data_IF_293565341974
#
_entry.id   IF_293565341974
#
_cell.length_a   1.000
_cell.length_b   1.000
_cell.length_c   1.000
_cell.angle_alpha   90.00
_cell.angle_beta   90.00
_cell.angle_gamma   90.00
#
_symmetry.space_group_name_H-M   'P 1'
#
loop_
_entity.id
_entity.type
_entity.pdbx_description
1 polymer ?
#
# COMPACT_ATOMS: atom_id res chain seq x y z
N UNK A 1 19.00 -38.81 -14.91
CA UNK A 1 18.98 -37.83 -13.77
C UNK A 1 20.53 -36.99 -14.37
N UNK A 2 19.84 -35.93 -14.89
CA UNK A 2 20.64 -34.74 -15.39
C UNK A 2 20.11 -33.43 -15.84
N UNK A 3 18.49 -33.33 -15.79
CA UNK A 3 17.53 -32.16 -16.25
C UNK A 3 16.77 -31.62 -14.35
N UNK A 4 16.72 -32.71 -13.09
CA UNK A 4 16.18 -32.50 -11.85
C UNK A 4 16.90 -31.26 -11.13
N UNK A 5 17.98 -30.72 -11.54
CA UNK A 5 18.63 -29.99 -10.55
C UNK A 5 18.70 -28.26 -10.95
N UNK A 6 18.25 -28.24 -12.55
CA UNK A 6 18.09 -27.05 -13.32
C UNK A 6 16.97 -26.36 -12.91
N UNK A 7 16.04 -27.62 -12.51
CA UNK A 7 14.21 -27.62 -11.78
C UNK A 7 14.40 -26.96 -10.57
N UNK A 8 15.36 -27.16 -10.13
CA UNK A 8 15.56 -26.61 -8.41
C UNK A 8 16.21 -25.17 -8.20
N UNK A 9 17.47 -25.34 -8.90
CA UNK A 9 17.59 -23.78 -9.44
C UNK A 9 16.37 -22.41 -9.81
N UNK A 10 16.02 -22.76 -11.06
CA UNK A 10 15.03 -22.29 -11.22
C UNK A 10 13.61 -22.45 -10.22
N UNK A 11 13.71 -22.92 -9.11
CA UNK A 11 12.55 -22.55 -8.54
C UNK A 11 12.99 -21.64 -7.21
N UNK A 12 14.27 -21.77 -6.23
CA UNK A 12 15.28 -20.89 -5.85
C UNK A 12 15.37 -19.45 -6.09
N UNK A 13 15.16 -19.37 -7.80
CA UNK A 13 15.13 -17.61 -8.22
C UNK A 13 14.45 -16.79 -7.80
N UNK A 14 12.84 -17.38 -7.78
CA UNK A 14 11.64 -17.00 -7.46
C UNK A 14 11.07 -15.89 -6.43
N UNK A 15 12.26 -16.33 -4.92
CA UNK A 15 11.84 -15.89 -3.84
C UNK A 15 12.12 -14.74 -3.48
N UNK A 16 12.81 -13.31 -4.16
CA UNK A 16 12.69 -12.28 -3.98
C UNK A 16 11.26 -11.27 -4.45
N UNK A 17 10.38 -11.14 -3.58
CA UNK A 17 9.34 -10.03 -3.54
C UNK A 17 9.84 -8.38 -3.44
N UNK A 18 9.96 -8.14 -4.64
CA UNK A 18 10.32 -6.44 -4.78
C UNK A 18 9.75 -5.64 -3.67
N UNK A 19 10.41 -5.29 -2.99
CA UNK A 19 9.68 -4.01 -1.94
C UNK A 19 9.11 -3.26 -2.60
N UNK A 20 8.02 -2.97 -1.62
CA UNK A 20 6.73 -2.03 -2.15
C UNK A 20 7.61 -0.55 -1.83
N UNK A 21 6.57 -0.27 -3.54
CA UNK A 21 7.22 1.77 -4.16
C UNK A 21 6.14 2.02 -4.22
N UNK A 22 5.95 3.70 -3.73
CA UNK A 22 5.23 4.33 -3.63
C UNK A 22 3.90 4.61 -4.43
N UNK A 23 4.48 4.21 -6.25
CA UNK A 23 3.91 4.01 -7.12
C UNK A 23 2.94 2.72 -7.18
N UNK A 24 3.32 1.82 -6.53
CA UNK A 24 2.99 0.55 -6.30
C UNK A 24 1.96 0.68 -5.24
N UNK A 25 1.72 1.54 -4.36
CA UNK A 25 0.88 1.84 -2.99
C UNK A 25 -0.30 2.40 -3.40
N UNK A 26 0.47 3.87 -3.85
CA UNK A 26 -0.45 4.91 -4.42
C UNK A 26 -1.91 4.40 -4.95
N UNK A 27 -3.21 5.17 -4.53
CA UNK A 27 -4.30 4.59 -4.89
C UNK A 27 -5.38 5.20 -4.14
N UNK A 28 -6.57 4.36 -4.42
CA UNK A 28 -7.67 4.66 -4.01
C UNK A 28 -7.94 3.67 -3.02
N UNK A 29 -8.33 3.46 -1.79
CA UNK A 29 -8.91 2.29 -0.77
C UNK A 29 -9.94 2.91 -0.36
N UNK A 30 -10.69 1.67 0.05
CA UNK A 30 -12.63 1.97 0.63
C UNK A 30 -12.31 0.68 1.75
N UNK A 31 -13.21 1.43 2.57
CA UNK A 31 -13.07 0.29 3.72
C UNK A 31 -14.73 0.78 4.61
N UNK A 32 -15.45 0.18 5.07
CA UNK A 32 -16.87 0.21 5.79
C UNK A 32 -16.41 0.68 7.75
N UNK A 33 -16.74 1.52 8.39
CA UNK A 33 -16.15 1.88 9.41
C UNK A 33 -17.65 2.57 9.91
N UNK A 34 -17.59 2.55 11.22
CA UNK A 34 -18.87 3.01 11.87
C UNK A 34 -20.18 2.93 11.07
N UNK A 35 -20.43 2.26 10.46
CA UNK A 35 -21.75 2.15 9.72
C UNK A 35 -21.52 3.00 8.36
N UNK A 36 -20.47 3.97 7.66
CA UNK A 36 -20.44 5.01 7.01
C UNK A 36 -19.11 4.40 6.16
N UNK A 37 -19.10 5.06 4.69
CA UNK A 37 -18.00 4.33 3.97
C UNK A 37 -16.64 4.94 3.93
N UNK A 38 -15.50 5.07 4.14
CA UNK A 38 -14.35 5.63 4.25
C UNK A 38 -13.70 5.15 3.11
N UNK A 39 -13.17 6.48 2.48
CA UNK A 39 -12.19 6.27 1.33
C UNK A 39 -10.79 7.23 1.60
N UNK A 40 -9.69 6.58 1.95
CA UNK A 40 -8.56 6.93 1.55
C UNK A 40 -7.82 7.26 0.16
N UNK A 41 -7.24 8.10 -0.10
CA UNK A 41 -6.78 8.09 -1.11
C UNK A 41 -5.03 8.78 -0.90
N UNK A 42 -4.39 7.59 -1.26
CA UNK A 42 -2.71 7.94 -0.90
C UNK A 42 -2.20 8.33 -2.12
N UNK A 43 -1.40 9.40 -2.15
CA UNK A 43 -1.08 10.22 -3.48
C UNK A 43 0.28 10.42 -3.53
N UNK A 44 0.97 10.13 -4.87
CA UNK A 44 2.06 9.76 -5.38
C UNK A 44 3.33 10.88 -4.24
N UNK A 45 3.05 11.83 -3.91
CA UNK A 45 3.63 12.88 -3.37
C UNK A 45 3.84 12.98 -1.77
N UNK A 46 3.44 11.43 -0.92
CA UNK A 46 3.21 11.35 0.54
C UNK A 46 2.27 12.34 1.35
N UNK A 47 1.07 12.62 0.30
CA UNK A 47 0.24 13.22 1.30
C UNK A 47 -0.67 12.10 1.23
N UNK A 48 -2.08 11.80 2.29
CA UNK A 48 -3.45 11.19 1.59
C UNK A 48 -4.58 11.85 1.86
N UNK A 49 -5.54 12.09 1.34
CA UNK A 49 -7.04 12.38 1.60
C UNK A 49 -7.67 11.57 1.99
N UNK A 50 -8.77 11.75 2.86
CA UNK A 50 -9.78 10.94 3.52
C UNK A 50 -11.21 11.69 3.50
N UNK A 51 -12.38 10.67 3.26
CA UNK A 51 -13.38 10.97 3.12
C UNK A 51 -14.16 10.38 3.77
N UNK A 52 -15.34 10.55 3.90
CA UNK A 52 -16.43 10.11 4.92
C UNK A 52 -17.52 10.38 4.39
N UNK A 53 -18.44 8.67 3.79
CA UNK A 53 -19.47 9.32 2.89
C UNK A 53 -19.68 10.28 2.18
N UNK A 54 -18.47 10.60 1.54
CA UNK A 54 -18.14 11.15 0.42
C UNK A 54 -17.71 12.77 0.65
N UNK A 55 -17.83 12.95 2.01
CA UNK A 55 -17.23 14.34 2.66
C UNK A 55 -15.92 14.65 2.69
N UNK A 56 -14.93 15.02 1.98
CA UNK A 56 -13.72 15.11 2.48
C UNK A 56 -13.33 15.88 3.77
N UNK A 57 -12.41 15.21 4.79
CA UNK A 57 -12.15 15.57 6.20
C UNK A 57 -11.34 16.83 5.84
N UNK A 58 -11.34 17.40 6.97
CA UNK A 58 -10.01 18.55 6.77
C UNK A 58 -9.05 18.55 6.57
N UNK A 59 -8.58 17.25 7.41
CA UNK A 59 -7.38 17.08 7.95
C UNK A 59 -6.30 16.39 6.55
N UNK A 60 -5.57 16.99 6.09
CA UNK A 60 -4.46 16.38 5.53
C UNK A 60 -3.20 15.85 6.09
N UNK A 61 -2.80 14.69 5.42
CA UNK A 61 -1.74 13.63 6.33
C UNK A 61 -0.91 13.40 5.48
N UNK A 62 -0.27 12.82 6.20
CA UNK A 62 1.12 12.41 5.60
C UNK A 62 1.24 10.46 5.42
N UNK A 63 1.89 10.22 4.28
CA UNK A 63 2.02 8.60 4.48
C UNK A 63 3.47 8.45 3.66
N UNK A 64 4.02 6.75 4.59
CA UNK A 64 5.16 6.67 4.07
C UNK A 64 5.40 5.27 4.13
N UNK A 65 6.05 4.11 3.30
CA UNK A 65 6.10 3.42 3.13
C UNK A 65 7.76 2.67 4.13
N UNK A 66 7.39 1.94 5.53
CA UNK A 66 7.83 1.76 6.31
C UNK A 66 8.59 0.46 6.60
N UNK A 67 9.56 -0.20 5.78
CA UNK A 67 9.56 -1.41 4.93
C UNK A 67 8.02 -2.43 4.55
N UNK A 68 7.75 -3.17 5.16
CA UNK A 68 6.56 -3.86 4.65
C UNK A 68 5.12 -3.23 5.38
N UNK A 69 4.87 -1.73 5.93
CA UNK A 69 4.07 -1.18 6.34
C UNK A 69 3.79 -0.25 5.35
N UNK A 70 2.82 0.36 6.12
CA UNK A 70 1.95 2.03 5.50
C UNK A 70 2.05 2.43 6.77
N UNK A 71 2.91 3.42 7.00
CA UNK A 71 2.45 4.62 7.95
C UNK A 71 1.99 5.76 7.47
N UNK A 72 0.87 6.17 8.36
CA UNK A 72 0.04 7.30 8.22
C UNK A 72 -0.22 8.22 9.32
N UNK A 73 0.19 9.24 9.67
CA UNK A 73 0.04 10.43 10.58
C UNK A 73 -0.84 11.77 9.83
N UNK A 74 -1.83 11.96 11.08
CA UNK A 74 -2.71 13.25 10.59
C UNK A 74 -1.35 14.78 10.85
N UNK A 75 -1.92 15.51 10.41
CA UNK A 75 -0.88 16.93 10.29
C UNK A 75 -1.99 17.27 11.22
N UNK A 76 -1.86 17.05 12.59
CA UNK A 76 -3.04 18.07 13.21
C UNK A 76 -2.11 19.03 14.10
#
# INVERSE_FOLDING_TARGET
MKNTLLVIVALLAGGCAAAPTMNSVAGNYEAKKDGGALRVVFLKNGNYESYFDGKRQEEEGKWEIAGDKIHASDEG
#
